data_IF_134980393353
#
_entry.id   IF_134980393353
#
_cell.length_a   1.000
_cell.length_b   1.000
_cell.length_c   1.000
_cell.angle_alpha   90.00
_cell.angle_beta   90.00
_cell.angle_gamma   90.00
#
_symmetry.space_group_name_H-M   'P 1'
#
loop_
_entity.id
_entity.type
_entity.pdbx_description
1 polymer ?
#
# COMPACT_ATOMS: atom_id res chain seq x y z
N UNK A 1 16.80 18.26 9.65
CA UNK A 1 15.45 17.74 8.66
C UNK A 1 15.93 18.41 7.19
N UNK A 2 15.96 20.03 7.54
CA UNK A 2 16.24 20.41 6.07
C UNK A 2 17.43 19.98 5.13
N UNK A 3 18.67 19.88 6.37
CA UNK A 3 19.77 19.19 5.82
C UNK A 3 19.64 17.94 4.82
N UNK A 4 18.99 16.73 5.86
CA UNK A 4 18.62 15.75 5.05
C UNK A 4 17.51 15.37 3.74
N UNK A 5 17.01 16.59 3.98
CA UNK A 5 16.24 17.01 2.34
C UNK A 5 17.05 17.78 1.06
N UNK A 6 18.06 18.09 1.32
CA UNK A 6 18.70 19.00 0.79
C UNK A 6 19.66 17.97 0.29
N UNK A 7 20.56 16.91 1.42
CA UNK A 7 22.15 16.32 0.76
C UNK A 7 21.30 14.95 0.35
N UNK A 8 19.89 14.25 0.86
CA UNK A 8 19.48 12.94 0.03
C UNK A 8 19.39 12.99 -1.03
N UNK A 9 18.94 13.66 -1.88
CA UNK A 9 18.74 13.79 -3.46
C UNK A 9 20.08 14.08 -3.97
N UNK A 10 20.78 15.08 -3.36
CA UNK A 10 22.31 15.64 -3.78
C UNK A 10 23.38 14.03 -3.78
N UNK A 11 22.79 13.02 -2.68
CA UNK A 11 23.99 11.97 -2.67
C UNK A 11 23.13 10.87 -3.08
N UNK A 12 21.72 11.21 -3.47
CA UNK A 12 21.44 9.89 -4.55
C UNK A 12 21.68 10.04 -5.87
N UNK A 13 22.23 11.08 -6.33
CA UNK A 13 22.25 11.21 -7.87
C UNK A 13 24.01 11.00 -8.33
N UNK A 14 24.98 11.52 -6.89
CA UNK A 14 25.67 11.30 -6.83
C UNK A 14 26.58 9.56 -6.79
N UNK A 15 26.01 8.95 -6.02
CA UNK A 15 25.35 7.21 -6.49
C UNK A 15 25.34 6.78 -7.46
N UNK A 16 23.82 7.26 -7.87
CA UNK A 16 22.89 6.88 -9.13
C UNK A 16 23.79 7.00 -10.57
N UNK A 17 24.58 8.09 -10.46
CA UNK A 17 25.44 8.32 -11.85
C UNK A 17 26.24 6.84 -12.03
N UNK A 18 26.80 6.50 -10.85
CA UNK A 18 28.16 5.48 -11.15
C UNK A 18 27.62 4.12 -10.96
N UNK A 19 26.34 3.94 -10.80
CA UNK A 19 25.79 2.62 -10.59
C UNK A 19 25.44 1.95 -12.48
N UNK A 20 25.40 1.21 -12.70
CA UNK A 20 24.54 0.76 -14.34
C UNK A 20 23.44 -0.40 -13.85
N UNK A 21 23.32 -0.45 -12.57
CA UNK A 21 22.59 -1.85 -11.80
C UNK A 21 21.26 -1.23 -12.22
N UNK A 22 20.37 -2.26 -12.90
CA UNK A 22 19.06 -2.38 -12.47
C UNK A 22 18.31 -2.81 -11.47
N UNK A 23 19.14 -3.17 -10.41
CA UNK A 23 18.76 -3.10 -9.58
C UNK A 23 17.35 -2.32 -8.30
N UNK A 24 16.32 -2.96 -7.50
CA UNK A 24 15.82 -2.07 -6.91
C UNK A 24 16.40 -0.81 -5.94
N UNK A 25 17.45 -0.95 -5.53
CA UNK A 25 18.44 0.13 -4.98
C UNK A 25 18.69 1.25 -5.65
N UNK A 26 19.48 0.98 -6.87
CA UNK A 26 19.86 2.03 -8.10
C UNK A 26 18.52 2.84 -8.30
N UNK A 27 17.12 2.33 -9.22
CA UNK A 27 16.34 2.82 -9.48
C UNK A 27 15.27 3.90 -8.41
N UNK A 28 15.53 2.81 -7.12
CA UNK A 28 15.19 4.46 -6.08
C UNK A 28 15.92 5.52 -6.16
N UNK A 29 17.28 5.06 -5.72
CA UNK A 29 18.04 6.40 -6.06
C UNK A 29 18.17 7.42 -6.93
N UNK A 30 17.95 6.60 -8.37
CA UNK A 30 17.88 7.42 -9.35
C UNK A 30 16.36 8.39 -9.19
N UNK A 31 15.30 7.88 -8.59
CA UNK A 31 14.01 8.39 -8.06
C UNK A 31 14.24 9.50 -7.48
N UNK A 32 14.93 9.28 -6.55
CA UNK A 32 15.55 10.03 -5.13
C UNK A 32 16.25 11.31 -5.84
N UNK A 33 17.04 11.40 -6.82
CA UNK A 33 17.76 11.98 -7.52
C UNK A 33 17.51 12.90 -8.49
N UNK A 34 15.81 12.71 -8.55
CA UNK A 34 15.09 13.45 -9.52
C UNK A 34 15.92 13.04 -11.15
N UNK A 35 16.56 11.88 -11.42
CA UNK A 35 17.07 11.52 -12.76
C UNK A 35 15.67 11.09 -13.53
N UNK A 36 14.70 10.97 -13.48
CA UNK A 36 13.38 10.36 -13.97
C UNK A 36 12.19 10.68 -13.18
N UNK A 37 10.94 10.74 -13.89
CA UNK A 37 9.65 10.95 -13.47
C UNK A 37 9.49 9.70 -12.99
N UNK A 38 9.14 8.97 -11.68
CA UNK A 38 8.95 7.81 -11.21
C UNK A 38 7.69 7.05 -12.41
N UNK A 39 8.00 6.18 -12.71
CA UNK A 39 6.61 5.41 -13.64
C UNK A 39 4.76 5.51 -13.52
N UNK A 40 4.84 4.97 -12.40
CA UNK A 40 3.50 5.33 -11.88
C UNK A 40 3.00 6.55 -11.42
N UNK A 41 3.46 7.66 -11.43
CA UNK A 41 3.87 8.84 -11.38
C UNK A 41 3.38 9.71 -12.61
N UNK A 42 4.37 9.30 -13.38
CA UNK A 42 4.27 9.36 -14.70
C UNK A 42 2.79 9.25 -15.37
N UNK A 43 2.19 8.36 -15.08
CA UNK A 43 1.10 8.18 -15.25
C UNK A 43 -0.36 8.89 -14.52
N UNK A 44 0.28 9.09 -13.74
CA UNK A 44 -0.88 9.82 -12.45
C UNK A 44 -0.68 11.74 -13.25
N UNK A 45 0.65 11.62 -14.06
CA UNK A 45 0.51 13.10 -14.14
C UNK A 45 -0.02 13.17 -15.85
N UNK A 46 -0.62 11.94 -16.31
CA UNK A 46 -0.92 12.01 -17.85
C UNK A 46 -2.29 12.06 -17.49
N UNK A 47 -2.95 11.62 -16.90
CA UNK A 47 -4.41 11.17 -16.33
C UNK A 47 -4.68 12.75 -15.54
N UNK A 48 -4.26 13.64 -15.06
CA UNK A 48 -3.94 15.04 -14.96
C UNK A 48 -4.13 15.87 -15.52
N UNK A 49 -3.39 15.46 -16.73
CA UNK A 49 -3.12 16.30 -17.96
C UNK A 49 -4.51 16.33 -18.71
N UNK A 50 -5.06 14.66 -18.96
CA UNK A 50 -6.12 14.32 -19.61
C UNK A 50 -7.32 15.21 -19.06
N UNK A 51 -7.90 15.15 -17.50
CA UNK A 51 -8.91 15.95 -16.58
C UNK A 51 -8.58 17.09 -17.15
N UNK A 52 -7.53 18.26 -16.98
CA UNK A 52 -7.35 19.23 -16.93
C UNK A 52 -7.58 19.95 -18.51
N UNK A 53 -7.62 18.85 -19.48
CA UNK A 53 -7.78 18.99 -21.35
C UNK A 53 -9.55 19.05 -21.12
N UNK A 54 -10.42 18.83 -20.22
CA UNK A 54 -11.64 18.22 -20.23
C UNK A 54 -11.96 16.59 -20.74
N UNK A 55 -10.59 16.29 -20.85
CA UNK A 55 -11.12 14.40 -21.39
C UNK A 55 -11.01 12.85 -20.43
N UNK A 56 -11.10 11.90 -20.59
CA UNK A 56 -11.39 11.26 -20.15
C UNK A 56 -10.00 10.56 -19.47
N UNK A 57 -9.52 10.45 -18.56
CA UNK A 57 -8.09 9.93 -18.30
C UNK A 57 -8.67 8.01 -17.81
N UNK A 58 -9.62 7.80 -18.74
CA UNK A 58 -9.22 6.43 -19.03
C UNK A 58 -9.23 5.71 -20.21
N UNK A 59 -8.61 4.68 -20.75
CA UNK A 59 -8.94 3.46 -21.66
C UNK A 59 -10.01 2.65 -21.85
N UNK A 60 -10.65 2.71 -23.18
CA UNK A 60 -11.59 1.53 -23.10
C UNK A 60 -11.41 0.47 -22.69
N UNK A 61 -12.14 -0.16 -21.81
CA UNK A 61 -12.20 -1.49 -21.68
C UNK A 61 -12.11 -2.69 -22.79
N UNK A 62 -12.09 -2.64 -23.32
CA UNK A 62 -12.12 -3.36 -25.15
C UNK A 62 -10.83 -3.21 -25.43
N UNK A 63 -10.01 -2.24 -25.09
CA UNK A 63 -8.83 -2.26 -25.86
C UNK A 63 -7.84 -2.27 -24.58
N UNK A 64 -7.82 -3.57 -23.43
CA UNK A 64 -7.16 -3.80 -22.79
C UNK A 64 -6.79 -5.23 -22.90
N UNK A 65 -5.38 -5.41 -22.81
CA UNK A 65 -4.53 -6.31 -23.09
C UNK A 65 -3.35 -6.75 -22.93
N UNK A 66 -2.31 -7.71 -22.80
CA UNK A 66 -1.29 -7.49 -22.25
C UNK A 66 0.07 -6.71 -22.94
N UNK A 67 -0.05 -6.32 -24.04
CA UNK A 67 0.48 -5.22 -24.78
C UNK A 67 -0.32 -3.98 -24.12
N UNK A 68 -1.09 -3.48 -23.88
CA UNK A 68 -1.39 -2.26 -22.96
C UNK A 68 -0.39 -1.63 -22.11
N UNK A 69 -0.34 -0.26 -22.58
CA UNK A 69 0.92 0.43 -21.39
C UNK A 69 -0.05 0.73 -20.08
N UNK A 70 0.76 0.14 -19.07
CA UNK A 70 0.02 1.22 -17.63
C UNK A 70 -1.18 1.82 -17.59
N UNK A 71 -2.30 1.17 -17.72
CA UNK A 71 -3.57 2.44 -17.70
C UNK A 71 -3.74 3.01 -16.48
N UNK A 72 -4.29 4.50 -16.15
CA UNK A 72 -4.81 5.19 -15.21
C UNK A 72 -5.92 4.23 -14.61
N UNK A 73 -6.20 3.69 -13.40
CA UNK A 73 -6.90 2.73 -12.90
C UNK A 73 -7.66 3.07 -10.99
N UNK A 74 -7.11 4.41 -10.81
CA UNK A 74 -7.60 4.97 -9.45
C UNK A 74 -9.08 5.85 -9.79
N UNK A 75 -9.62 5.76 -8.96
CA UNK A 75 -10.76 7.20 -8.57
C UNK A 75 -9.85 8.31 -9.08
N UNK A 76 -11.07 9.03 -9.72
CA UNK A 76 -10.53 10.21 -10.41
C UNK A 76 -9.77 11.38 -9.60
N UNK A 77 -9.94 11.18 -8.67
CA UNK A 77 -9.71 12.40 -7.75
C UNK A 77 -8.41 12.52 -7.46
N UNK A 78 -7.49 10.77 -7.46
CA UNK A 78 -6.10 11.22 -7.51
C UNK A 78 -5.71 11.96 -8.79
N UNK A 79 -6.10 12.16 -10.13
CA UNK A 79 -5.77 12.43 -10.99
C UNK A 79 -6.08 14.25 -10.99
N UNK A 80 -6.87 14.64 -10.17
CA UNK A 80 -7.69 16.01 -9.99
C UNK A 80 -6.77 16.62 -9.07
N UNK A 81 -6.22 15.68 -7.79
CA UNK A 81 -5.89 16.78 -7.14
C UNK A 81 -4.06 17.06 -7.54
N UNK A 82 -4.02 16.10 -8.73
CA UNK A 82 -2.39 16.53 -8.96
C UNK A 82 -2.60 17.29 -10.42
N UNK A 83 -3.57 17.76 -10.89
CA UNK A 83 -3.58 18.84 -11.75
C UNK A 83 -2.69 19.80 -11.40
N UNK A 84 -2.25 20.68 -10.14
CA UNK A 84 -1.36 21.14 -10.14
C UNK A 84 0.13 21.42 -10.32
N UNK A 85 0.36 19.51 -10.25
CA UNK A 85 1.31 19.70 -10.30
C UNK A 85 1.81 19.32 -12.30
N UNK A 86 1.22 19.26 -12.94
CA UNK A 86 1.25 19.82 -14.33
C UNK A 86 1.63 20.91 -14.59
N UNK A 87 1.85 21.61 -13.85
CA UNK A 87 2.55 23.06 -13.99
C UNK A 87 3.91 23.25 -13.77
N UNK A 88 4.29 22.47 -13.38
CA UNK A 88 5.91 22.25 -12.72
C UNK A 88 6.96 21.47 -13.85
N UNK A 89 7.71 22.25 -14.32
CA UNK A 89 8.54 21.83 -15.73
C UNK A 89 9.26 20.23 -15.17
N UNK A 90 8.90 19.76 -16.57
CA UNK A 90 9.32 18.19 -16.38
C UNK A 90 10.90 18.01 -16.50
N UNK A 91 11.55 19.04 -16.53
CA UNK A 91 12.91 18.40 -16.11
C UNK A 91 13.74 20.31 -16.23
N UNK A 92 14.50 20.61 -15.38
CA UNK A 92 15.13 21.26 -15.25
C UNK A 92 17.03 20.84 -15.03
N UNK A 93 17.86 21.50 -15.83
CA UNK A 93 19.12 20.71 -15.33
C UNK A 93 19.56 19.55 -15.00
N UNK A 94 19.11 18.87 -16.22
CA UNK A 94 18.92 17.26 -15.98
C UNK A 94 18.20 16.51 -15.10
N UNK A 95 17.61 17.07 -14.36
CA UNK A 95 16.43 16.45 -12.88
C UNK A 95 15.28 17.30 -13.44
N UNK A 96 14.53 16.18 -12.80
CA UNK A 96 12.77 16.22 -13.03
C UNK A 96 12.63 16.25 -11.47
N UNK A 97 11.94 17.80 -11.21
CA UNK A 97 11.81 18.45 -10.01
C UNK A 97 10.51 17.72 -9.34
N UNK A 98 9.54 17.27 -10.07
CA UNK A 98 8.26 16.31 -9.83
C UNK A 98 8.83 15.54 -9.11
N UNK A 99 9.76 14.52 -9.74
CA UNK A 99 10.09 13.29 -9.39
C UNK A 99 11.12 13.40 -7.98
N UNK A 100 11.39 14.27 -7.59
CA UNK A 100 12.55 14.87 -6.32
C UNK A 100 10.89 14.99 -5.66
N UNK A 101 10.13 15.63 -5.91
CA UNK A 101 9.14 16.20 -4.71
C UNK A 101 8.46 14.74 -4.42
N UNK A 102 7.91 14.64 -5.20
CA UNK A 102 7.41 12.88 -4.51
C UNK A 102 7.89 11.80 -4.42
N UNK A 103 9.29 11.93 -4.35
CA UNK A 103 10.12 11.32 -3.84
C UNK A 103 10.18 11.82 -2.42
N UNK A 104 10.66 12.60 -2.08
CA UNK A 104 10.89 13.48 -1.03
C UNK A 104 9.34 13.11 -0.02
N UNK A 105 7.99 13.63 -0.83
CA UNK A 105 6.59 13.43 -0.04
C UNK A 105 6.30 11.79 0.42
N UNK A 106 6.77 11.23 -0.35
CA UNK A 106 6.50 9.64 -0.12
C UNK A 106 7.31 8.96 1.07
N UNK A 107 8.82 9.50 0.85
CA UNK A 107 10.09 9.32 1.98
C UNK A 107 8.96 10.09 3.79
N UNK A 108 8.22 11.40 3.44
CA UNK A 108 7.87 11.80 4.14
C UNK A 108 6.73 11.74 5.00
N UNK A 109 5.95 10.85 4.28
CA UNK A 109 4.66 9.86 4.16
C UNK A 109 5.01 8.64 4.99
N UNK A 110 5.99 8.10 5.34
CA UNK A 110 6.73 6.73 5.76
C UNK A 110 7.19 7.15 7.13
N UNK A 111 7.45 8.04 7.53
CA UNK A 111 8.57 8.54 8.03
C UNK A 111 7.22 9.64 9.21
N UNK A 112 6.10 10.41 8.77
CA UNK A 112 5.31 10.75 9.27
C UNK A 112 4.45 9.55 9.78
N UNK A 113 4.05 8.66 9.03
CA UNK A 113 3.51 7.12 9.88
C UNK A 113 3.74 7.02 11.18
N UNK A 114 5.46 6.67 11.32
CA UNK A 114 6.04 5.95 12.46
C UNK A 114 5.62 7.17 13.47
N UNK A 115 6.28 8.47 13.53
CA UNK A 115 5.71 9.62 14.07
C UNK A 115 4.30 9.37 14.46
N UNK A 116 3.57 9.51 14.19
CA UNK A 116 2.05 8.97 14.20
C UNK A 116 1.96 8.04 15.43
N UNK A 117 2.30 6.71 14.80
CA UNK A 117 2.56 5.79 15.72
C UNK A 117 3.18 5.45 16.88
N UNK A 118 3.93 6.53 17.35
CA UNK A 118 4.49 7.06 18.55
C UNK A 118 5.91 6.19 18.65
N UNK A 119 6.59 6.06 17.11
CA UNK A 119 8.05 5.01 17.31
C UNK A 119 9.14 5.56 17.68
N UNK A 120 9.10 5.30 19.37
CA UNK A 120 10.28 6.39 19.38
C UNK A 120 12.52 5.73 18.97
N UNK A 121 12.15 4.68 18.51
CA UNK A 121 13.42 4.03 18.32
C UNK A 121 13.54 4.56 17.12
N UNK A 122 14.61 5.31 16.83
CA UNK A 122 15.16 6.01 15.53
C UNK A 122 16.02 4.76 14.32
N UNK A 123 16.30 3.61 14.96
CA UNK A 123 16.58 2.55 14.21
C UNK A 123 15.55 1.97 13.24
N UNK A 124 14.15 2.18 13.66
CA UNK A 124 12.92 1.47 12.96
C UNK A 124 12.70 2.37 11.71
N UNK A 125 13.01 3.46 11.84
CA UNK A 125 13.05 4.33 10.17
C UNK A 125 13.90 4.18 9.18
N UNK A 126 15.22 4.25 9.40
CA UNK A 126 15.93 3.10 8.46
C UNK A 126 15.70 1.99 7.62
N UNK A 127 15.34 1.09 8.92
CA UNK A 127 14.95 -0.19 8.18
C UNK A 127 13.67 -0.14 7.95
N UNK A 128 12.32 0.27 8.06
CA UNK A 128 11.20 0.80 7.24
C UNK A 128 11.52 1.35 5.90
N UNK A 129 12.47 2.28 5.78
CA UNK A 129 13.00 2.96 4.31
C UNK A 129 13.33 2.09 3.34
N UNK A 130 14.67 0.93 4.22
CA UNK A 130 14.76 0.14 3.48
C UNK A 130 13.85 -0.68 2.96
N UNK A 131 12.79 -0.99 3.48
CA UNK A 131 12.06 -2.43 2.80
C UNK A 131 11.92 -2.57 1.50
N UNK A 132 11.84 -3.49 0.64
CA UNK A 132 11.90 -3.29 -0.82
C UNK A 132 10.26 -2.71 -1.40
N UNK A 133 8.83 -3.03 -0.67
CA UNK A 133 8.02 -2.49 -0.83
C UNK A 133 8.02 -0.82 -0.67
N UNK A 134 8.96 -0.94 0.23
CA UNK A 134 8.94 1.21 0.29
C UNK A 134 10.13 1.62 -0.76
N UNK A 135 11.28 1.03 -0.87
CA UNK A 135 11.88 1.21 -1.96
C UNK A 135 11.34 1.28 -3.30
N UNK A 136 10.57 0.56 -3.48
CA UNK A 136 9.42 0.34 -5.25
C UNK A 136 8.58 1.53 -5.02
N UNK A 137 7.72 1.82 -3.78
CA UNK A 137 7.35 2.71 -3.79
C UNK A 137 7.60 4.43 -4.11
N UNK A 138 9.18 4.31 -3.82
CA UNK A 138 9.98 5.38 -4.78
C UNK A 138 10.00 5.36 -6.06
N UNK A 139 10.59 4.32 -6.67
CA UNK A 139 11.28 3.93 -7.84
C UNK A 139 9.87 4.35 -8.43
N UNK A 140 8.72 3.67 -8.44
CA UNK A 140 7.64 3.88 -9.73
C UNK A 140 6.69 5.25 -8.78
N UNK A 141 6.42 5.99 -8.27
CA UNK A 141 5.82 7.31 -7.15
C UNK A 141 4.75 6.91 -6.70
N UNK A 142 4.68 5.17 -6.45
CA UNK A 142 3.17 4.64 -5.98
C UNK A 142 2.47 5.32 -4.93
N UNK A 143 1.55 5.10 -4.97
CA UNK A 143 0.86 5.67 -3.32
C UNK A 143 0.74 4.89 -2.24
N UNK A 144 1.71 4.27 -1.88
CA UNK A 144 1.85 3.12 -1.00
C UNK A 144 2.34 3.91 0.43
N UNK A 145 3.11 4.94 -0.03
CA UNK A 145 3.09 5.74 1.47
C UNK A 145 2.41 6.92 2.23
N UNK A 146 1.69 7.44 1.02
CA UNK A 146 0.29 8.01 1.34
C UNK A 146 -0.81 7.11 2.03
N UNK A 147 -0.70 5.92 1.43
CA UNK A 147 -1.95 5.15 2.60
C UNK A 147 -1.34 4.92 3.46
N UNK A 148 0.04 4.37 4.41
CA UNK A 148 0.32 4.13 5.41
C UNK A 148 -0.02 4.90 5.82
N UNK A 149 0.95 6.42 5.35
CA UNK A 149 0.14 7.61 6.70
C UNK A 149 -1.37 7.65 6.65
N UNK A 150 -2.28 8.03 6.09
CA UNK A 150 -3.29 7.56 5.94
C UNK A 150 -4.11 6.81 7.29
N UNK A 151 -3.98 5.42 6.99
CA UNK A 151 -3.82 4.41 7.76
C UNK A 151 -3.52 4.64 8.97
N UNK A 152 -2.26 4.97 9.43
CA UNK A 152 -1.37 5.36 11.17
C UNK A 152 -2.44 6.47 11.35
N UNK A 153 -3.23 7.74 10.76
CA UNK A 153 -4.01 8.72 11.17
C UNK A 153 -4.66 8.17 11.27
N UNK A 154 -5.91 7.07 10.78
CA UNK A 154 -6.90 6.73 10.87
C UNK A 154 -7.00 5.43 12.83
N UNK A 155 -5.55 4.80 12.62
CA UNK A 155 -5.24 4.14 13.97
C UNK A 155 -5.22 5.47 15.36
N UNK A 156 -4.66 6.42 15.08
CA UNK A 156 -4.01 7.03 15.76
C UNK A 156 -5.31 8.13 16.66
N UNK A 157 -6.27 8.22 15.82
CA UNK A 157 -7.47 9.45 15.84
C UNK A 157 -8.53 8.45 16.03
N UNK A 158 -8.64 6.71 15.84
CA UNK A 158 -9.15 6.34 15.79
C UNK A 158 -10.66 6.68 16.72
N UNK A 159 -10.71 6.91 17.74
CA UNK A 159 -11.65 7.38 18.61
C UNK A 159 -12.12 9.01 18.56
N UNK A 160 -11.17 9.69 17.63
CA UNK A 160 -11.99 11.18 17.06
C UNK A 160 -12.78 11.22 15.77
N UNK A 161 -13.93 11.05 15.41
CA UNK A 161 -15.06 10.66 14.64
C UNK A 161 -14.56 11.02 13.27
N UNK A 162 -14.67 12.52 13.06
CA UNK A 162 -13.79 13.59 12.10
C UNK A 162 -12.72 13.13 11.73
N UNK A 163 -11.78 12.84 12.61
CA UNK A 163 -10.14 12.50 11.94
C UNK A 163 -9.97 11.18 11.59
N UNK A 164 -10.58 10.10 12.04
CA UNK A 164 -10.59 8.72 11.48
C UNK A 164 -11.22 8.44 10.38
N UNK A 165 -12.56 9.18 10.09
CA UNK A 165 -13.76 9.40 8.78
C UNK A 165 -12.53 9.83 7.67
N UNK A 166 -12.00 10.85 7.79
CA UNK A 166 -11.38 11.47 6.75
C UNK A 166 -10.14 10.97 6.44
N UNK A 167 -9.21 10.39 7.43
CA UNK A 167 -8.15 9.25 7.24
C UNK A 167 -8.27 8.03 6.52
N UNK A 168 -9.23 7.33 7.24
CA UNK A 168 -10.23 5.81 6.60
C UNK A 168 -10.98 5.70 5.24
N UNK A 169 -11.36 7.06 5.11
CA UNK A 169 -12.43 7.32 4.33
C UNK A 169 -11.54 8.09 2.61
N UNK A 170 -10.30 8.73 3.00
CA UNK A 170 -9.43 8.89 1.81
C UNK A 170 -8.92 7.85 1.48
N UNK A 171 -8.04 6.77 2.71
CA UNK A 171 -7.67 6.02 2.38
C UNK A 171 -8.31 4.86 1.39
N UNK A 172 -9.65 4.64 1.80
CA UNK A 172 -10.38 3.46 1.00
C UNK A 172 -10.86 4.11 -0.62
N UNK A 173 -10.29 5.56 -0.81
CA UNK A 173 -10.88 6.15 -1.62
C UNK A 173 -10.08 6.26 -2.45
N UNK A 174 -8.79 6.09 -2.17
CA UNK A 174 -7.37 5.77 -3.14
C UNK A 174 -6.86 4.17 -3.39
N UNK A 175 -7.67 3.59 -2.66
CA UNK A 175 -7.60 2.13 -3.03
C UNK A 175 -8.67 1.35 -2.24
N UNK A 176 -9.37 0.96 -2.87
CA UNK A 176 -10.56 0.35 -2.03
C UNK A 176 -10.12 -0.81 -1.58
N UNK A 177 -9.09 -1.58 -1.31
CA UNK A 177 -9.01 -2.68 -0.80
C UNK A 177 -8.90 -2.70 0.37
N UNK A 178 -9.01 -1.01 1.01
CA UNK A 178 -8.92 -0.92 2.01
C UNK A 178 -10.16 -1.40 3.18
N UNK A 179 -11.27 -1.18 2.39
CA UNK A 179 -12.85 -1.08 3.08
C UNK A 179 -12.78 -1.61 4.40
N UNK A 180 -11.92 -3.37 4.16
CA UNK A 180 -12.08 -4.18 5.67
C UNK A 180 -12.26 -3.36 6.78
N UNK A 181 -11.41 -2.05 6.48
CA UNK A 181 -10.63 -1.49 8.43
C UNK A 181 -12.21 -0.92 8.81
N UNK A 182 -12.97 -0.39 7.71
CA UNK A 182 -14.51 -0.20 7.98
C UNK A 182 -14.86 -1.60 9.65
N UNK A 183 -14.99 -2.81 8.84
CA UNK A 183 -15.35 -3.08 9.41
C UNK A 183 -14.31 -3.67 11.34
N UNK A 184 -13.34 -3.40 10.86
CA UNK A 184 -12.55 -2.67 12.46
C UNK A 184 -13.21 -1.85 13.03
N UNK A 185 -13.52 -0.99 12.33
CA UNK A 185 -14.32 0.49 13.74
C UNK A 185 -15.26 -0.10 13.79
N UNK A 186 -16.48 -0.63 13.22
CA UNK A 186 -17.64 -1.27 13.45
C UNK A 186 -17.53 -2.56 14.52
N UNK A 187 -16.68 -3.41 14.45
CA UNK A 187 -16.44 -4.38 15.32
C UNK A 187 -15.34 -3.82 16.88
N UNK A 188 -15.25 -2.86 16.88
CA UNK A 188 -14.44 -2.02 17.82
C UNK A 188 -15.86 -1.00 18.32
N UNK A 189 -17.09 -1.22 17.53
CA UNK A 189 -17.97 0.06 18.73
C UNK A 189 -18.20 1.41 17.73
N UNK A 190 -17.03 1.52 16.96
CA UNK A 190 -16.95 2.81 16.74
C UNK A 190 -17.57 3.87 15.33
N UNK A 191 -18.87 3.55 15.38
CA UNK A 191 -19.93 2.64 13.89
C UNK A 191 -19.83 4.53 13.53
N UNK A 192 -20.48 5.62 14.55
CA UNK A 192 -20.07 6.67 13.49
C UNK A 192 -18.47 7.13 12.76
N UNK A 193 -17.75 6.61 13.24
CA UNK A 193 -16.26 6.93 12.34
C UNK A 193 -16.60 6.34 11.11
N UNK A 194 -16.93 4.39 11.23
CA UNK A 194 -17.06 3.70 10.09
C UNK A 194 -18.26 4.28 9.02
N UNK A 195 -19.02 4.75 9.73
CA UNK A 195 -20.10 5.26 9.04
C UNK A 195 -19.58 6.17 8.40
N UNK A 196 -19.39 7.68 9.41
CA UNK A 196 -18.41 8.89 8.78
C UNK A 196 -17.21 8.18 7.33
N UNK A 197 -16.27 7.51 7.74
CA UNK A 197 -14.95 6.85 6.92
C UNK A 197 -16.15 6.74 5.19
N UNK A 198 -17.10 5.79 5.67
CA UNK A 198 -17.84 5.19 4.51
C UNK A 198 -18.37 6.29 3.05
N UNK A 199 -19.21 7.28 4.17
CA UNK A 199 -19.71 8.85 3.77
C UNK A 199 -18.89 9.67 2.93
N UNK A 200 -17.45 10.13 3.72
CA UNK A 200 -16.30 10.38 3.02
C UNK A 200 -15.76 10.29 2.15
N UNK A 201 -15.95 8.84 2.02
CA UNK A 201 -14.89 8.41 0.76
C UNK A 201 -16.14 8.37 -0.30
N UNK A 202 -16.98 7.72 -0.36
CA UNK A 202 -18.15 8.04 -1.46
C UNK A 202 -18.45 9.52 -1.66
N UNK A 203 -18.41 10.35 -0.81
CA UNK A 203 -18.62 11.61 -1.69
C UNK A 203 -17.72 12.57 -2.07
N UNK A 204 -16.27 11.93 -1.37
CA UNK A 204 -14.78 12.10 -2.45
C UNK A 204 -14.59 10.92 -4.11
N UNK A 205 -15.43 10.13 -3.95
CA UNK A 205 -15.78 9.38 -5.07
C UNK A 205 -16.84 10.05 -5.96
N UNK A 206 -17.69 10.25 -5.42
CA UNK A 206 -18.81 10.80 -6.21
C UNK A 206 -18.64 12.40 -6.98
N UNK A 207 -17.95 13.44 -6.02
CA UNK A 207 -17.73 15.05 -6.33
C UNK A 207 -16.41 14.32 -7.54
N UNK A 208 -15.52 13.66 -7.42
CA UNK A 208 -14.45 13.62 -8.22
C UNK A 208 -15.28 13.01 -9.71
N UNK A 209 -15.98 12.21 -9.61
CA UNK A 209 -16.97 12.17 -10.33
C UNK A 209 -17.53 12.83 -11.55
N UNK A 210 -17.93 13.71 -10.42
CA UNK A 210 -18.99 14.58 -11.09
C UNK A 210 -17.27 15.88 -11.56
N UNK A 211 -17.11 15.99 -11.66
CA UNK A 211 -15.77 16.67 -11.87
C UNK A 211 -15.27 16.27 -14.00
N UNK A 212 -15.07 14.78 -13.92
CA UNK A 212 -14.54 14.70 -15.21
C UNK A 212 -16.13 14.25 -16.14
N UNK A 213 -17.16 14.07 -15.17
CA UNK A 213 -18.46 13.72 -16.30
C UNK A 213 -18.58 12.19 -15.24
N UNK A 214 -19.61 11.57 -15.77
CA UNK A 214 -20.28 10.57 -15.35
C UNK A 214 -20.20 9.03 -16.45
N UNK A 215 -19.63 9.59 -17.61
CA UNK A 215 -20.17 8.49 -18.90
C UNK A 215 -18.96 7.60 -18.50
N UNK A 216 -17.55 7.71 -17.87
CA UNK A 216 -16.81 6.79 -17.60
C UNK A 216 -17.05 5.55 -16.55
N UNK A 217 -18.24 6.26 -15.62
CA UNK A 217 -18.65 5.89 -14.04
C UNK A 217 -19.34 4.28 -14.79
N UNK A 218 -19.59 3.83 -15.90
CA UNK A 218 -20.76 2.15 -16.54
C UNK A 218 -19.21 1.62 -16.60
N UNK A 219 -18.33 1.72 -17.03
CA UNK A 219 -17.17 1.07 -17.90
C UNK A 219 -16.08 1.22 -16.58
N UNK A 220 -16.13 1.84 -15.79
CA UNK A 220 -14.79 1.62 -14.89
C UNK A 220 -15.06 0.25 -14.36
N UNK A 221 -15.91 -0.38 -13.62
CA UNK A 221 -16.02 -1.58 -12.98
C UNK A 221 -15.51 -2.77 -14.19
N UNK A 222 -15.78 -2.89 -15.15
CA UNK A 222 -15.08 -3.73 -16.64
C UNK A 222 -13.67 -3.07 -17.20
N UNK A 223 -13.15 -2.12 -17.01
CA UNK A 223 -11.64 -1.79 -16.95
C UNK A 223 -11.11 -2.51 -15.74
N UNK A 224 -11.52 -2.19 -14.56
CA UNK A 224 -10.75 -2.96 -13.42
C UNK A 224 -10.80 -4.49 -13.44
N UNK A 225 -12.24 -5.03 -14.02
CA UNK A 225 -12.33 -6.23 -14.25
C UNK A 225 -11.00 -6.99 -15.58
N UNK A 226 -10.99 -6.34 -16.34
CA UNK A 226 -10.34 -7.11 -17.68
C UNK A 226 -8.94 -6.82 -16.66
N UNK A 227 -8.40 -5.55 -16.04
CA UNK A 227 -7.04 -5.17 -15.94
C UNK A 227 -6.53 -6.10 -14.84
N UNK A 228 -7.26 -6.60 -13.95
CA UNK A 228 -7.34 -7.69 -13.18
C UNK A 228 -7.13 -9.51 -13.77
N UNK A 229 -7.82 -9.86 -14.18
CA UNK A 229 -7.76 -10.89 -15.59
C UNK A 229 -5.57 -10.62 -16.32
N UNK A 230 -5.72 -9.46 -16.62
CA UNK A 230 -4.13 -9.52 -18.07
C UNK A 230 -2.86 -9.53 -16.54
N UNK A 231 -3.67 -8.98 -15.20
CA UNK A 231 -2.12 -8.68 -14.45
C UNK A 231 -2.19 -9.92 -13.94
N UNK A 232 -3.36 -10.78 -13.49
CA UNK A 232 -3.51 -12.08 -12.55
C UNK A 232 -1.96 -12.68 -12.28
N UNK A 233 -1.20 -12.50 -13.83
CA UNK A 233 -0.12 -13.65 -13.92
C UNK A 233 1.13 -12.99 -13.08
N UNK A 234 1.09 -11.64 -13.00
CA UNK A 234 2.18 -11.10 -12.38
C UNK A 234 1.88 -10.22 -11.17
N UNK A 235 0.72 -10.85 -10.20
CA UNK A 235 0.30 -10.42 -9.11
C UNK A 235 0.44 -10.91 -7.84
N UNK A 236 1.12 -10.50 -6.80
CA UNK A 236 1.42 -11.12 -5.53
C UNK A 236 -0.13 -11.50 -4.41
N UNK A 237 -1.16 -11.79 -5.40
CA UNK A 237 -2.06 -11.71 -4.54
C UNK A 237 -2.48 -13.14 -4.19
N UNK A 238 -3.49 -13.65 -3.10
CA UNK A 238 -3.52 -15.05 -2.82
C UNK A 238 -4.35 -15.53 -4.25
N UNK A 239 -5.48 -14.68 -5.24
CA UNK A 239 -5.89 -15.42 -6.32
C UNK A 239 -5.07 -16.04 -6.99
N UNK A 240 -3.88 -15.06 -7.24
CA UNK A 240 -3.26 -15.47 -7.99
C UNK A 240 -2.04 -16.79 -7.48
N UNK A 241 -1.59 -16.46 -6.46
CA UNK A 241 -1.04 -18.30 -5.99
C UNK A 241 -1.67 -19.18 -6.00
N UNK A 242 -3.15 -19.37 -5.87
CA UNK A 242 -4.39 -20.37 -5.86
C UNK A 242 -4.66 -20.62 -7.70
N UNK A 243 -4.13 -19.52 -8.55
CA UNK A 243 -4.20 -20.55 -9.73
C UNK A 243 -3.27 -20.67 -10.13
N UNK A 244 -1.81 -20.22 -9.65
CA UNK A 244 -0.42 -20.69 -10.23
C UNK A 244 -0.63 -22.18 -9.30
N UNK A 245 -1.39 -22.57 -8.38
CA UNK A 245 -1.51 -24.03 -8.15
C UNK A 245 -2.34 -24.76 -8.29
N UNK A 246 -3.40 -23.90 -9.85
CA UNK A 246 -3.43 -24.96 -11.11
C UNK A 246 -5.16 -24.93 -9.79
N UNK A 247 -5.51 -24.27 -9.08
CA UNK A 247 -7.35 -23.99 -8.89
C UNK A 247 -7.90 -23.73 -10.10
N UNK A 248 -8.97 -24.40 -10.44
CA UNK A 248 -10.42 -23.31 -11.27
C UNK A 248 -10.19 -21.97 -10.14
N UNK A 249 -10.11 -20.89 -11.35
CA UNK A 249 -10.24 -19.53 -11.27
C UNK A 249 -11.46 -19.42 -9.85
N UNK A 250 -12.88 -19.81 -10.63
CA UNK A 250 -13.98 -19.62 -9.62
C UNK A 250 -13.54 -20.21 -8.17
N UNK A 251 -12.64 -21.50 -8.02
CA UNK A 251 -12.74 -22.10 -6.74
C UNK A 251 -11.91 -20.84 -6.05
N UNK A 252 -11.08 -20.66 -6.81
CA UNK A 252 -9.68 -19.69 -6.11
C UNK A 252 -10.24 -18.42 -5.76
N UNK A 253 -11.36 -17.74 -6.20
CA UNK A 253 -12.05 -16.72 -5.98
C UNK A 253 -13.45 -16.85 -5.06
N UNK A 254 -14.01 -18.11 -4.99
CA UNK A 254 -14.45 -18.76 -3.24
C UNK A 254 -13.57 -18.28 -2.29
N UNK A 255 -12.56 -19.87 -2.19
CA UNK A 255 -11.47 -19.39 -1.48
C UNK A 255 -11.11 -18.51 -0.51
N UNK A 256 -10.68 -17.37 -1.68
CA UNK A 256 -10.36 -15.76 -1.51
C UNK A 256 -11.19 -15.22 -0.74
N UNK A 257 -12.49 -15.22 -1.06
CA UNK A 257 -13.89 -14.86 -0.08
C UNK A 257 -14.09 -15.46 0.94
N UNK A 258 -14.40 -16.64 1.13
CA UNK A 258 -14.13 -16.94 2.09
C UNK A 258 -13.27 -17.26 3.46
N UNK A 259 -11.87 -17.36 3.07
CA UNK A 259 -10.26 -16.53 3.86
C UNK A 259 -10.39 -15.51 4.52
N UNK A 260 -11.00 -14.26 3.38
CA UNK A 260 -11.39 -12.72 4.02
C UNK A 260 -12.52 -12.98 4.92
N UNK A 261 -13.96 -13.18 4.87
CA UNK A 261 -14.85 -13.25 5.72
C UNK A 261 -14.51 -14.38 7.26
N UNK A 262 -13.66 -14.95 6.81
CA UNK A 262 -13.16 -16.28 8.11
C UNK A 262 -12.33 -14.98 8.61
N UNK A 263 -10.90 -13.75 8.23
CA UNK A 263 -10.53 -13.10 8.99
C UNK A 263 -11.10 -12.06 9.61
N UNK A 264 -12.64 -11.94 8.86
CA UNK A 264 -13.53 -10.54 9.29
C UNK A 264 -14.35 -10.88 10.60
N UNK A 265 -14.45 -12.27 10.30
CA UNK A 265 -14.96 -13.16 11.84
C UNK A 265 -14.43 -13.06 12.75
N UNK A 266 -13.26 -12.98 12.38
CA UNK A 266 -11.94 -14.16 13.58
C UNK A 266 -12.01 -12.42 14.27
N UNK A 267 -11.52 -11.26 13.65
CA UNK A 267 -11.52 -10.27 14.07
C UNK A 267 -12.96 -9.14 14.71
N UNK A 268 -13.89 -9.49 14.48
CA UNK A 268 -15.11 -9.31 14.80
C UNK A 268 -15.34 -10.15 16.47
N UNK A 269 -14.43 -11.32 16.64
CA UNK A 269 -15.00 -11.95 17.75
C UNK A 269 -13.63 -11.63 18.19
N UNK A 270 -12.54 -11.30 17.88
CA UNK A 270 -11.69 -10.92 19.02
C UNK A 270 -12.01 -9.46 20.21
N UNK A 271 -12.14 -8.56 18.93
CA UNK A 271 -12.80 -7.03 19.31
C UNK A 271 -13.87 -7.63 20.33
N UNK A 272 -14.74 -8.20 20.15
CA UNK A 272 -15.93 -8.61 21.15
C UNK A 272 -15.30 -9.19 22.42
N UNK A 273 -14.73 -9.97 22.29
CA UNK A 273 -14.14 -11.64 23.33
C UNK A 273 -13.09 -11.29 24.46
N UNK A 274 -12.48 -9.86 23.98
CA UNK A 274 -10.97 -9.77 24.61
C UNK A 274 -11.34 -8.81 26.31
N UNK A 275 -10.81 -8.78 27.19
CA UNK A 275 -10.61 -8.37 28.54
C UNK A 275 -9.71 -6.99 28.33
N UNK A 276 -8.83 -6.54 27.37
CA UNK A 276 -7.93 -6.31 26.91
C UNK A 276 -8.31 -5.22 25.75
N UNK A 277 -8.77 -4.58 25.79
CA UNK A 277 -9.51 -3.65 24.77
C UNK A 277 -8.58 -3.24 23.92
N UNK A 278 -7.34 -2.69 24.38
CA UNK A 278 -5.88 -2.02 23.85
C UNK A 278 -5.96 -3.35 22.69
N UNK A 279 -5.14 -4.84 23.33
CA UNK A 279 -4.62 -5.74 22.46
C UNK A 279 -5.60 -6.36 21.34
N UNK A 280 -7.09 -6.42 22.00
CA UNK A 280 -7.91 -6.24 20.99
C UNK A 280 -7.94 -5.47 19.50
N UNK A 281 -8.01 -4.62 20.16
CA UNK A 281 -8.32 -3.42 19.32
C UNK A 281 -7.02 -3.34 18.09
N UNK A 282 -5.98 -3.73 18.31
CA UNK A 282 -4.89 -4.00 17.47
C UNK A 282 -4.85 -5.00 16.84
N UNK A 283 -5.68 -6.40 16.96
CA UNK A 283 -6.04 -7.98 16.97
C UNK A 283 -6.96 -7.43 15.79
N UNK A 284 -7.38 -7.13 16.13
CA UNK A 284 -9.02 -6.79 15.14
C UNK A 284 -8.68 -5.95 14.09
N UNK A 285 -7.65 -5.13 14.02
CA UNK A 285 -7.27 -3.81 12.92
C UNK A 285 -6.48 -4.75 12.26
N UNK A 286 -5.64 -5.36 12.62
CA UNK A 286 -4.21 -6.18 12.12
C UNK A 286 -4.83 -7.49 10.92
N UNK A 287 -6.12 -8.18 11.57
CA UNK A 287 -6.86 -9.00 10.63
C UNK A 287 -7.81 -8.83 9.63
N UNK A 288 -8.68 -7.36 10.29
CA UNK A 288 -9.30 -6.25 8.85
C UNK A 288 -7.99 -6.17 8.09
N UNK A 289 -6.80 -5.36 8.26
CA UNK A 289 -5.72 -5.53 6.93
C UNK A 289 -5.57 -6.27 5.93
N UNK A 290 -5.14 -7.38 6.72
CA UNK A 290 -4.91 -9.20 6.29
C UNK A 290 -5.97 -9.33 5.31
N UNK A 291 -7.45 -9.51 5.88
CA UNK A 291 -8.55 -9.44 4.83
C UNK A 291 -8.19 -8.27 3.63
N UNK A 292 -8.13 -7.64 3.80
CA UNK A 292 -8.07 -6.48 2.88
C UNK A 292 -6.87 -7.15 1.72
N UNK A 293 -5.98 -7.36 2.08
CA UNK A 293 -4.46 -7.98 1.15
C UNK A 293 -5.11 -9.19 0.74
N UNK A 294 -5.84 -10.15 1.38
CA UNK A 294 -6.45 -11.39 0.51
C UNK A 294 -7.58 -11.06 -0.40
N UNK A 295 -8.39 -9.98 -0.02
CA UNK A 295 -9.49 -9.89 -1.19
C UNK A 295 -8.84 -9.14 -2.17
N UNK A 296 -7.81 -8.53 -2.18
CA UNK A 296 -7.45 -7.86 -4.08
C UNK A 296 -7.17 -8.65 -5.19
N UNK A 297 -7.28 -8.23 -5.81
CA UNK A 297 -6.74 -9.18 -6.96
C UNK A 297 -5.83 -9.33 -8.05
N UNK A 298 -5.28 -7.71 -7.43
CA UNK A 298 -4.44 -7.88 -7.72
C UNK A 298 -3.19 -7.10 -6.43
N UNK A 299 -2.66 -7.54 -6.53
CA UNK A 299 -1.46 -7.10 -4.98
C UNK A 299 -0.12 -6.99 -5.42
N UNK A 300 0.45 -5.77 -5.92
CA UNK A 300 1.88 -5.41 -6.25
C UNK A 300 2.87 -5.22 -5.12
N UNK A 301 4.14 -5.79 -4.88
CA UNK A 301 5.01 -5.47 -3.92
C UNK A 301 4.95 -4.77 -3.07
N UNK A 302 4.96 -3.11 -3.73
CA UNK A 302 4.75 -2.11 -3.03
C UNK A 302 3.76 -1.35 -2.28
N UNK A 303 2.94 -2.42 -2.24
CA UNK A 303 1.13 -2.40 -1.18
C UNK A 303 1.79 -3.08 -0.01
N UNK A 304 2.80 -3.98 0.13
CA UNK A 304 3.39 -3.94 1.27
C UNK A 304 3.72 -3.17 2.21
N UNK A 305 4.12 -1.92 1.63
CA UNK A 305 4.28 -0.60 2.67
C UNK A 305 3.51 -0.64 3.83
N UNK A 306 2.36 -1.19 3.27
CA UNK A 306 1.16 -1.00 4.69
C UNK A 306 1.51 -2.22 5.53
N UNK A 307 2.75 -3.09 5.62
CA UNK A 307 2.94 -3.47 6.50
C UNK A 307 3.82 -2.82 8.08
N UNK A 308 4.64 -1.89 7.79
CA UNK A 308 4.42 -0.68 8.40
C UNK A 308 4.19 -0.40 9.82
N UNK A 309 2.56 -0.46 9.15
CA UNK A 309 1.61 -0.33 10.51
C UNK A 309 1.57 -1.05 11.43
N UNK A 310 1.07 -2.45 10.74
CA UNK A 310 0.98 -3.73 12.29
C UNK A 310 2.12 -4.14 12.73
N UNK A 311 3.55 -3.83 12.34
CA UNK A 311 5.00 -3.95 12.62
C UNK A 311 5.01 -2.98 14.16
N UNK A 312 4.49 -1.26 13.44
CA UNK A 312 4.96 -0.26 14.47
C UNK A 312 3.93 -0.71 15.71
N UNK A 313 2.96 -0.99 15.06
CA UNK A 313 1.58 -1.17 16.61
C UNK A 313 2.27 -2.44 17.06
N UNK A 314 2.69 -3.47 17.10
CA UNK A 314 3.55 -4.98 17.44
C UNK A 314 4.49 -4.32 18.51
N UNK A 315 5.60 -3.38 17.77
CA UNK A 315 6.70 -3.30 18.03
C UNK A 315 7.16 -2.28 18.01
N UNK A 316 6.84 -0.86 18.87
CA UNK A 316 7.59 0.16 18.54
C UNK A 316 8.80 0.31 19.14
N UNK A 317 9.71 -0.28 18.82
CA UNK A 317 11.10 -0.67 18.94
C UNK A 317 11.46 -1.61 18.18
N UNK A 318 13.07 -1.46 17.85
CA UNK A 318 13.42 -2.38 16.68
C UNK A 318 13.51 -4.02 17.57
N UNK A 319 13.01 -4.55 16.72
CA UNK A 319 13.13 -5.96 16.62
C UNK A 319 12.98 -7.21 15.83
N UNK A 320 13.46 -7.99 16.35
CA UNK A 320 13.73 -9.33 14.61
C UNK A 320 12.07 -9.00 13.88
N UNK A 321 11.09 -8.66 14.37
CA UNK A 321 10.01 -8.30 13.53
C UNK A 321 10.03 -7.65 12.29
N UNK A 322 10.85 -6.14 12.49
CA UNK A 322 10.84 -4.97 11.45
C UNK A 322 12.22 -5.81 10.74
N UNK A 323 12.61 -6.54 10.11
CA UNK A 323 13.23 -7.29 9.19
C UNK A 323 12.67 -8.44 8.34
N UNK A 324 11.43 -9.02 8.93
CA UNK A 324 10.53 -10.01 8.45
C UNK A 324 10.08 -9.34 7.00
N UNK A 325 9.79 -8.02 6.36
CA UNK A 325 9.47 -7.55 5.32
C UNK A 325 10.97 -8.00 4.23
N UNK A 326 12.06 -7.69 4.80
CA UNK A 326 13.38 -7.31 4.47
C UNK A 326 13.46 -9.30 3.78
N UNK A 327 12.79 -10.22 3.67
CA UNK A 327 13.06 -11.35 3.47
C UNK A 327 12.64 -11.50 2.35
N UNK A 328 11.53 -10.62 1.85
CA UNK A 328 11.17 -10.81 0.34
C UNK A 328 12.29 -10.38 -0.75
N UNK A 329 13.47 -9.27 -0.17
CA UNK A 329 14.65 -9.57 -1.03
C UNK A 329 15.31 -10.36 -1.33
N UNK A 330 15.52 -11.11 0.15
CA UNK A 330 16.44 -12.32 0.03
C UNK A 330 15.71 -13.12 -1.11
N UNK A 331 14.46 -13.35 -1.41
CA UNK A 331 13.49 -14.38 -2.02
C UNK A 331 14.11 -13.62 -3.42
N UNK A 332 13.90 -12.61 -3.57
CA UNK A 332 14.56 -11.90 -5.10
C UNK A 332 15.63 -12.19 -5.37
N UNK A 333 16.48 -12.04 -4.78
CA UNK A 333 17.76 -12.17 -4.95
C UNK A 333 18.77 -13.54 -5.09
N UNK A 334 17.53 -14.52 -4.24
CA UNK A 334 18.53 -15.98 -4.05
C UNK A 334 18.10 -16.28 -5.90
N UNK A 335 17.09 -15.94 -6.71
CA UNK A 335 16.56 -16.31 -7.62
C UNK A 335 15.49 -17.94 -7.70
N UNK A 336 15.32 -17.83 -6.67
CA UNK A 336 14.89 -18.83 -6.19
C UNK A 336 13.50 -19.50 -6.98
N UNK A 337 12.94 -19.06 -7.36
CA UNK A 337 11.98 -18.72 -8.40
C UNK A 337 12.47 -19.26 -9.96
N UNK A 338 13.81 -19.34 -10.10
CA UNK A 338 14.12 -19.54 -11.51
C UNK A 338 13.76 -21.02 -12.17
N UNK A 339 12.53 -21.58 -12.68
CA UNK A 339 12.05 -22.40 -13.41
C UNK A 339 10.44 -22.84 -12.41
N UNK A 340 10.18 -21.54 -11.82
CA UNK A 340 9.02 -21.49 -11.78
C UNK A 340 7.92 -20.43 -12.67
N UNK A 341 6.62 -20.31 -12.82
CA UNK A 341 6.27 -19.63 -13.68
C UNK A 341 5.89 -17.98 -13.09
N UNK A 342 6.25 -17.44 -13.96
CA UNK A 342 5.82 -16.16 -13.07
C UNK A 342 5.12 -15.92 -12.61
N UNK A 343 5.45 -15.47 -11.39
CA UNK A 343 4.44 -14.81 -10.15
C UNK A 343 4.03 -15.61 -9.27
N UNK A 344 4.09 -17.50 -9.21
CA UNK A 344 4.07 -17.76 -8.28
C UNK A 344 5.08 -18.03 -7.30
N UNK A 345 6.39 -17.93 -7.15
CA UNK A 345 7.14 -17.91 -6.15
C UNK A 345 7.41 -16.46 -5.14
N UNK A 346 7.04 -15.21 -5.76
CA UNK A 346 6.67 -13.97 -5.13
C UNK A 346 5.75 -13.96 -4.55
N UNK A 347 4.17 -14.37 -4.69
CA UNK A 347 3.02 -14.70 -4.33
C UNK A 347 3.00 -15.49 -3.25
N UNK A 348 3.57 -16.65 -3.34
CA UNK A 348 3.71 -17.37 -1.94
C UNK A 348 4.94 -16.90 -0.86
N UNK A 349 5.45 -16.60 -1.61
CA UNK A 349 6.55 -15.87 -0.23
C UNK A 349 5.85 -14.61 -0.12
N UNK A 350 4.80 -14.01 -0.58
CA UNK A 350 4.54 -12.80 0.21
C UNK A 350 3.18 -13.01 0.82
N UNK A 351 2.43 -13.91 0.71
CA UNK A 351 1.25 -14.41 1.40
C UNK A 351 2.11 -15.26 2.37
N UNK A 352 3.00 -15.66 2.32
CA UNK A 352 3.98 -16.53 3.96
C UNK A 352 4.56 -15.16 4.73
N UNK A 353 4.93 -14.14 4.25
CA UNK A 353 5.49 -13.12 5.15
C UNK A 353 4.26 -12.38 5.58
N UNK A 354 3.12 -12.14 5.02
CA UNK A 354 2.05 -11.42 5.42
C UNK A 354 0.96 -12.83 6.70
N UNK A 355 0.96 -13.65 6.33
CA UNK A 355 0.52 -14.84 6.94
C UNK A 355 1.27 -15.03 8.78
N UNK A 356 2.65 -14.88 8.00
CA UNK A 356 3.79 -15.31 9.46
C UNK A 356 3.17 -13.76 10.40
N UNK A 357 3.74 -12.65 9.88
CA UNK A 357 3.36 -11.31 10.43
C UNK A 357 1.96 -11.55 11.21
N UNK A 358 0.76 -11.48 10.37
CA UNK A 358 -0.46 -11.25 10.79
C UNK A 358 -0.10 -12.76 12.20
N UNK A 359 0.16 -13.99 12.05
CA UNK A 359 0.35 -14.63 13.15
C UNK A 359 0.63 -14.20 14.26
N UNK A 360 1.94 -13.51 14.28
CA UNK A 360 3.16 -13.51 14.94
C UNK A 360 2.73 -11.91 16.01
N UNK A 361 1.72 -11.41 15.01
CA UNK A 361 1.35 -9.68 15.56
C UNK A 361 -0.23 -10.29 16.71
N UNK A 362 -1.32 -11.57 16.07
CA UNK A 362 -2.21 -12.04 16.55
C UNK A 362 -2.58 -12.69 17.71
N UNK A 363 -1.17 -13.51 17.61
CA UNK A 363 -0.81 -14.71 18.98
C UNK A 363 -0.98 -14.24 20.08
N UNK A 364 0.10 -12.49 20.25
CA UNK A 364 0.15 -12.27 21.47
C UNK A 364 1.32 -13.06 22.81
N UNK A 365 1.76 -12.33 23.60
CA UNK A 365 2.28 -12.96 24.51
C UNK A 365 2.09 -13.94 25.31
N UNK A 366 1.95 -15.41 24.70
CA UNK A 366 1.36 -16.62 25.64
C UNK A 366 1.21 -16.44 26.62
N UNK A 367 2.50 -16.06 27.43
CA UNK A 367 3.10 -16.42 28.78
C UNK A 367 4.16 -15.14 29.49
N UNK A 368 4.08 -14.97 31.08
CA UNK A 368 4.85 -13.75 31.78
C UNK A 368 6.75 -14.56 31.23
N UNK A 369 6.64 -15.79 30.94
CA UNK A 369 7.85 -16.04 30.52
C UNK A 369 8.33 -15.36 29.02
N UNK A 370 7.60 -16.15 27.95
CA UNK A 370 7.69 -15.58 26.98
C UNK A 370 7.73 -13.48 26.35
N UNK A 371 7.17 -13.13 28.07
CA UNK A 371 7.33 -11.81 27.97
C UNK A 371 8.54 -11.09 27.80
N UNK A 372 9.06 -11.89 28.83
CA UNK A 372 10.74 -11.78 29.10
C UNK A 372 11.52 -11.93 28.01
N UNK A 373 11.40 -12.81 27.16
CA UNK A 373 12.02 -13.28 25.65
C UNK A 373 11.56 -12.87 25.12
N UNK A 374 10.46 -11.75 24.66
CA UNK A 374 9.86 -10.97 23.29
C UNK A 374 10.62 -9.55 23.80
N UNK A 375 10.72 -9.43 25.48
CA UNK A 375 11.29 -8.23 24.92
C UNK A 375 13.10 -8.37 25.29
N UNK A 376 13.57 -9.36 24.98
CA UNK A 376 15.03 -9.14 24.17
C UNK A 376 15.33 -9.69 22.91
N UNK A 377 14.54 -10.33 22.37
CA UNK A 377 13.95 -9.89 20.80
C UNK A 377 13.49 -9.10 19.89
#
# INVERSE_FOLDING_TARGET
>A
MLAVAILLPVGARAVSSRWHDDSLWANSLRSLGGLAVPFDFAIFLSAADDVRAGESPYIDPETVSEDTPAPYVYPPLLAIVLIPATALPDEVGGSSPVGVLVSLLLVACVVGALLVLDVRDWRCYPVALLYPATLENIEYGAVGPVLVLLVALAWRYRDRVVAASAALGGAVVLKVFLWPLLVWLVATRRWTAALGAAAFALVLALSSWAVIGFDDLADYPELLRRLSEVEAKNSYSVLAMLVALNLPESLARLLVVVAAAGLLAFAWRVARASRDAGDADRRAFVLALAAGFVLTPILWLHYLVLLVVPIALARPRLSALWFAPLTLTVFEALDWYRGWPRGDGPALASVAVVAALVFAISAGPRDAGERRLAAWL
#
